data_IF_040344341501
#
_entry.id   IF_040344341501
#
_cell.length_a   1.000
_cell.length_b   1.000
_cell.length_c   1.000
_cell.angle_alpha   90.00
_cell.angle_beta   90.00
_cell.angle_gamma   90.00
#
_symmetry.space_group_name_H-M   'P 1'
#
loop_
_entity.id
_entity.type
_entity.pdbx_description
1 polymer ?
#
# COMPACT_ATOMS: atom_id res chain seq x y z
N UNK A 1 -88.47 -23.55 -23.88
CA UNK A 1 -88.18 -22.76 -25.21
C UNK A 1 -87.28 -21.43 -23.74
N UNK A 2 -87.82 -21.40 -22.75
CA UNK A 2 -87.10 -20.29 -22.03
C UNK A 2 -85.48 -21.10 -21.12
N UNK A 3 -86.03 -22.69 -20.42
CA UNK A 3 -85.03 -23.18 -20.11
C UNK A 3 -84.09 -24.00 -20.95
N UNK A 4 -84.31 -24.43 -22.29
CA UNK A 4 -83.13 -24.52 -23.14
C UNK A 4 -82.31 -23.47 -23.35
N UNK A 5 -82.75 -22.10 -23.61
CA UNK A 5 -81.58 -20.98 -23.85
C UNK A 5 -80.69 -20.79 -21.92
N UNK A 6 -81.68 -21.04 -21.34
CA UNK A 6 -80.74 -20.92 -20.15
C UNK A 6 -79.98 -22.49 -19.98
N UNK A 7 -80.23 -23.24 -20.50
CA UNK A 7 -79.25 -25.18 -20.53
C UNK A 7 -78.15 -24.52 -21.41
N UNK A 8 -78.24 -24.02 -23.09
CA UNK A 8 -77.19 -23.50 -23.84
C UNK A 8 -76.48 -22.19 -23.21
N UNK A 9 -77.04 -21.57 -22.39
CA UNK A 9 -75.83 -20.90 -22.16
C UNK A 9 -74.82 -21.07 -20.84
N UNK A 10 -75.27 -21.73 -19.79
CA UNK A 10 -74.46 -22.77 -18.88
C UNK A 10 -73.72 -23.22 -19.69
N UNK A 11 -73.56 -24.37 -21.16
CA UNK A 11 -73.14 -25.22 -21.45
C UNK A 11 -72.00 -24.50 -22.25
N UNK A 12 -72.18 -23.03 -22.79
CA UNK A 12 -70.98 -22.15 -23.59
C UNK A 12 -70.35 -22.16 -22.36
N UNK A 13 -70.59 -21.54 -21.18
CA UNK A 13 -70.34 -20.73 -20.26
C UNK A 13 -69.18 -22.09 -20.03
N UNK A 14 -69.25 -22.53 -19.33
CA UNK A 14 -68.13 -24.09 -19.20
C UNK A 14 -67.33 -24.47 -20.12
N UNK A 15 -68.05 -24.40 -21.13
CA UNK A 15 -67.29 -24.51 -22.58
C UNK A 15 -65.88 -23.53 -22.07
N UNK A 16 -66.49 -22.37 -22.09
CA UNK A 16 -65.07 -21.22 -22.20
C UNK A 16 -64.62 -21.13 -21.04
N UNK A 17 -64.99 -21.32 -19.60
CA UNK A 17 -64.19 -21.65 -18.61
C UNK A 17 -63.22 -22.86 -18.84
N UNK A 18 -63.75 -23.86 -19.39
CA UNK A 18 -62.89 -25.12 -19.35
C UNK A 18 -61.41 -24.41 -20.81
N UNK A 19 -61.64 -23.54 -21.90
CA UNK A 19 -61.33 -23.43 -22.67
C UNK A 19 -59.87 -22.10 -22.27
N UNK A 20 -60.14 -21.53 -21.31
CA UNK A 20 -59.57 -20.68 -20.28
C UNK A 20 -58.43 -21.43 -19.67
N UNK A 21 -59.06 -22.44 -18.39
CA UNK A 21 -58.04 -22.89 -18.03
C UNK A 21 -57.32 -23.80 -18.81
N UNK A 22 -57.75 -24.49 -19.96
CA UNK A 22 -56.77 -25.12 -20.81
C UNK A 22 -55.53 -23.83 -21.47
N UNK A 23 -55.66 -22.98 -21.76
CA UNK A 23 -54.97 -22.15 -22.33
C UNK A 23 -53.93 -21.41 -21.14
N UNK A 24 -54.81 -21.27 -19.94
CA UNK A 24 -53.67 -20.67 -18.92
C UNK A 24 -53.02 -21.87 -18.19
N UNK A 25 -53.15 -23.48 -18.41
CA UNK A 25 -52.48 -24.36 -17.86
C UNK A 25 -51.18 -24.70 -18.80
N UNK A 26 -51.20 -23.59 -19.99
CA UNK A 26 -50.41 -24.32 -21.27
C UNK A 26 -49.44 -22.97 -21.16
N UNK A 27 -49.45 -21.49 -20.30
CA UNK A 27 -49.06 -21.16 -20.39
C UNK A 27 -48.11 -21.12 -19.18
N UNK A 28 -48.49 -21.14 -18.15
CA UNK A 28 -48.05 -20.98 -16.71
C UNK A 28 -46.93 -21.61 -16.39
N UNK A 29 -46.42 -22.73 -17.35
CA UNK A 29 -45.03 -23.30 -17.44
C UNK A 29 -44.58 -22.38 -17.63
N UNK A 30 -44.53 -21.87 -18.99
CA UNK A 30 -43.10 -20.66 -19.96
C UNK A 30 -43.43 -19.49 -18.34
N UNK A 31 -44.12 -19.16 -18.06
CA UNK A 31 -44.43 -17.55 -16.73
C UNK A 31 -43.53 -18.20 -16.20
N UNK A 32 -44.03 -19.06 -15.52
CA UNK A 32 -42.93 -19.86 -14.05
C UNK A 32 -41.49 -20.31 -14.60
N UNK A 33 -40.90 -20.66 -15.96
CA UNK A 33 -39.20 -20.48 -16.50
C UNK A 33 -38.85 -19.41 -16.03
N UNK A 34 -39.41 -18.72 -16.89
CA UNK A 34 -39.01 -16.84 -16.67
C UNK A 34 -38.71 -16.32 -15.19
N UNK A 35 -39.53 -16.43 -14.59
CA UNK A 35 -39.34 -16.24 -13.14
C UNK A 35 -38.96 -16.77 -12.60
N UNK A 36 -38.48 -17.78 -12.81
CA UNK A 36 -37.11 -18.69 -12.13
C UNK A 36 -35.73 -18.49 -13.04
N UNK A 37 -35.92 -18.10 -14.14
CA UNK A 37 -34.50 -17.57 -15.11
C UNK A 37 -34.42 -16.42 -14.59
N UNK A 38 -35.18 -15.25 -14.46
CA UNK A 38 -35.22 -13.75 -14.04
C UNK A 38 -34.62 -13.97 -12.39
N UNK A 39 -35.07 -15.01 -11.73
CA UNK A 39 -34.72 -15.00 -9.79
C UNK A 39 -33.16 -15.72 -10.21
N UNK A 40 -32.74 -16.48 -11.06
CA UNK A 40 -31.45 -17.02 -11.01
C UNK A 40 -30.51 -15.83 -11.36
N UNK A 41 -30.87 -15.11 -12.54
CA UNK A 41 -30.29 -14.03 -13.52
C UNK A 41 -30.03 -12.82 -12.12
N UNK A 42 -30.97 -12.42 -11.30
CA UNK A 42 -30.78 -11.37 -9.99
C UNK A 42 -30.03 -12.04 -8.83
N UNK A 43 -30.20 -13.22 -8.45
CA UNK A 43 -29.46 -13.85 -7.70
C UNK A 43 -27.61 -13.77 -8.08
N UNK A 44 -27.77 -14.08 -9.67
CA UNK A 44 -26.33 -14.19 -10.02
C UNK A 44 -25.66 -12.33 -10.14
N UNK A 45 -26.74 -11.89 -10.44
CA UNK A 45 -26.12 -10.12 -10.31
C UNK A 45 -25.86 -9.69 -9.04
N UNK A 46 -26.66 -10.30 -7.77
CA UNK A 46 -26.40 -9.74 -6.41
C UNK A 46 -25.12 -10.15 -6.02
N UNK A 47 -24.94 -11.34 -6.10
CA UNK A 47 -23.62 -12.07 -5.87
C UNK A 47 -22.32 -11.18 -6.42
N UNK A 48 -22.49 -11.20 -8.02
CA UNK A 48 -21.31 -10.40 -8.61
C UNK A 48 -21.22 -9.15 -8.14
N UNK A 49 -22.54 -8.47 -7.59
CA UNK A 49 -21.86 -7.06 -7.07
C UNK A 49 -21.44 -7.05 -5.65
N UNK A 50 -22.05 -7.99 -4.73
CA UNK A 50 -21.17 -8.53 -3.64
C UNK A 50 -19.89 -8.84 -3.46
N UNK A 51 -19.52 -9.43 -4.99
CA UNK A 51 -18.38 -10.00 -4.75
C UNK A 51 -17.23 -8.37 -5.32
N UNK A 52 -17.66 -8.07 -6.55
CA UNK A 52 -17.25 -6.53 -6.52
C UNK A 52 -17.45 -5.46 -5.78
N UNK A 53 -17.86 -5.02 -4.76
CA UNK A 53 -18.11 -4.30 -3.87
C UNK A 53 -16.80 -4.96 -2.43
N UNK A 54 -17.11 -6.25 -2.11
CA UNK A 54 -15.96 -6.90 -1.63
C UNK A 54 -14.34 -6.40 -2.18
N UNK A 55 -14.13 -6.93 -3.25
CA UNK A 55 -13.10 -6.50 -3.94
C UNK A 55 -12.47 -5.01 -3.94
N UNK A 56 -13.23 -4.17 -4.04
CA UNK A 56 -13.08 -2.61 -4.18
C UNK A 56 -13.06 -2.09 -3.02
N UNK A 57 -13.74 -2.52 -1.53
CA UNK A 57 -13.29 -2.38 -0.03
C UNK A 57 -11.86 -2.61 0.10
N UNK A 58 -11.39 -3.88 -0.28
CA UNK A 58 -9.89 -4.39 -0.01
C UNK A 58 -9.08 -4.15 -0.51
N UNK A 59 -9.26 -3.17 -1.61
CA UNK A 59 -8.42 -2.89 -2.81
C UNK A 59 -8.05 -1.36 -2.40
N UNK A 60 -9.10 -1.05 -1.76
CA UNK A 60 -9.38 0.72 -1.06
C UNK A 60 -8.07 0.46 0.00
N UNK A 61 -8.52 -0.49 1.07
CA UNK A 61 -8.16 -0.33 2.23
C UNK A 61 -6.56 -0.78 1.84
N UNK A 62 -5.98 -1.33 1.24
CA UNK A 62 -5.16 -1.30 0.77
C UNK A 62 -4.23 -0.55 0.33
N UNK A 63 -4.91 0.35 -0.49
CA UNK A 63 -3.94 1.45 -1.48
C UNK A 63 -4.04 2.62 -0.23
N UNK A 64 -5.15 2.51 0.38
CA UNK A 64 -4.93 3.59 1.90
C UNK A 64 -4.17 3.13 2.79
N UNK A 65 -3.61 2.19 3.42
CA UNK A 65 -2.42 1.99 4.18
C UNK A 65 -1.05 1.59 3.30
N UNK A 66 -1.03 1.83 2.22
CA UNK A 66 0.02 1.62 1.62
C UNK A 66 0.38 3.37 1.36
N UNK A 67 -0.79 4.36 0.81
CA UNK A 67 -0.32 6.02 1.06
C UNK A 67 -0.12 6.35 2.23
N UNK A 68 -0.55 5.97 2.89
CA UNK A 68 -0.58 6.25 4.60
C UNK A 68 1.10 5.98 5.21
N UNK A 69 1.15 4.50 4.83
CA UNK A 69 2.73 3.80 5.02
C UNK A 69 3.53 4.98 4.18
N UNK A 70 3.52 5.26 2.82
CA UNK A 70 4.87 6.18 2.20
C UNK A 70 4.81 7.80 2.73
N UNK A 71 3.69 8.07 3.47
CA UNK A 71 3.69 9.86 3.68
C UNK A 71 4.33 9.38 5.10
N UNK A 72 3.89 8.87 5.94
CA UNK A 72 4.88 8.26 6.70
C UNK A 72 6.36 8.25 7.40
N UNK A 73 6.55 7.46 6.12
CA UNK A 73 8.27 7.63 5.89
C UNK A 73 8.59 8.38 5.07
N UNK A 74 7.81 8.95 4.25
CA UNK A 74 8.60 10.27 3.36
C UNK A 74 8.63 11.54 4.37
N UNK A 75 7.79 11.83 5.29
CA UNK A 75 8.01 12.89 6.72
C UNK A 75 9.35 12.46 7.39
N UNK A 76 9.03 11.30 7.77
CA UNK A 76 9.80 10.94 8.89
C UNK A 76 12.03 11.20 8.06
N UNK A 77 11.61 10.85 6.72
CA UNK A 77 12.65 11.12 6.01
C UNK A 77 13.57 12.50 5.76
N UNK A 78 12.05 13.68 5.73
CA UNK A 78 12.13 14.71 5.91
C UNK A 78 12.87 15.65 7.25
N UNK A 79 11.98 14.77 8.13
CA UNK A 79 13.07 15.10 9.47
C UNK A 79 14.36 14.53 9.91
N UNK A 80 14.99 13.84 9.21
CA UNK A 80 16.27 13.25 9.13
C UNK A 80 16.40 11.55 10.17
N UNK A 81 15.33 11.38 10.28
CA UNK A 81 15.52 10.00 10.66
C UNK A 81 16.24 9.19 10.08
N UNK A 82 17.50 8.55 10.85
CA UNK A 82 18.25 7.13 10.20
C UNK A 82 17.47 6.28 10.36
N UNK A 83 16.71 5.68 11.54
CA UNK A 83 16.02 4.36 11.30
C UNK A 83 14.76 4.50 10.90
N UNK A 84 14.22 4.80 9.63
CA UNK A 84 12.80 5.13 9.29
C UNK A 84 12.20 3.98 9.33
N UNK A 85 12.56 2.89 9.25
CA UNK A 85 11.98 1.38 9.23
C UNK A 85 11.15 1.47 10.73
N UNK A 86 12.22 1.66 11.82
CA UNK A 86 12.11 1.50 13.67
C UNK A 86 11.08 2.45 14.06
N UNK A 87 11.63 3.88 13.56
CA UNK A 87 10.52 4.98 13.68
C UNK A 87 9.26 4.65 13.34
N UNK A 88 9.02 4.36 11.80
CA UNK A 88 7.50 4.20 11.46
C UNK A 88 6.26 3.14 11.90
N UNK A 89 7.67 1.84 12.77
CA UNK A 89 6.99 0.67 13.38
C UNK A 89 5.52 1.37 15.22
N UNK A 90 6.65 2.33 14.92
CA UNK A 90 6.56 2.82 16.60
C UNK A 90 5.52 4.29 16.14
N UNK A 91 5.31 4.45 15.13
CA UNK A 91 4.05 5.43 14.91
C UNK A 91 3.08 4.99 13.97
N UNK A 92 3.26 3.96 13.25
CA UNK A 92 2.34 3.49 12.43
C UNK A 92 0.96 3.80 12.95
N UNK A 93 0.30 3.08 14.50
CA UNK A 93 -0.74 2.66 15.12
C UNK A 93 -1.53 4.08 15.39
N UNK A 94 -0.74 5.61 15.45
CA UNK A 94 -1.20 6.53 16.32
C UNK A 94 -1.56 7.29 15.10
N UNK A 95 -1.26 6.75 13.64
CA UNK A 95 -1.59 7.96 12.60
C UNK A 95 -2.51 6.80 11.67
N UNK A 96 -3.50 7.62 11.69
CA UNK A 96 -5.19 7.49 10.62
C UNK A 96 -5.40 8.65 9.25
N UNK A 97 -6.48 8.17 9.00
CA UNK A 97 -6.89 8.92 7.96
C UNK A 97 -8.38 9.63 8.30
N UNK A 98 -8.60 10.50 8.42
CA UNK A 98 -9.76 11.47 8.79
C UNK A 98 -10.90 11.21 8.00
N UNK A 99 -12.15 11.44 7.63
CA UNK A 99 -13.04 11.35 7.12
C UNK A 99 -12.90 12.50 5.97
N UNK A 100 -12.24 13.66 6.32
CA UNK A 100 -11.91 14.54 5.36
C UNK A 100 -10.53 14.43 3.97
N UNK A 101 -10.49 12.97 4.56
CA UNK A 101 -8.69 12.35 3.39
C UNK A 101 -7.61 13.07 4.09
N UNK A 102 -7.44 13.75 5.30
CA UNK A 102 -5.95 13.77 5.39
C UNK A 102 -5.57 12.63 6.72
N UNK A 103 -4.29 12.74 6.76
CA UNK A 103 -3.48 11.96 7.97
C UNK A 103 -3.42 12.72 9.12
N UNK A 104 -4.14 12.25 10.39
CA UNK A 104 -3.64 13.07 11.51
C UNK A 104 -3.75 12.13 12.41
N UNK A 105 -2.66 12.38 13.47
CA UNK A 105 -2.41 11.43 14.95
C UNK A 105 -3.38 11.43 15.56
N UNK A 106 -2.82 10.34 16.21
CA UNK A 106 -4.04 10.28 17.42
C UNK A 106 -4.13 11.98 18.36
N UNK A 107 -5.62 12.25 18.96
CA UNK A 107 -5.63 13.27 19.35
C UNK A 107 -6.01 14.40 18.57
N UNK A 108 -5.96 14.22 16.94
CA UNK A 108 -6.24 15.20 16.43
C UNK A 108 -5.23 16.41 15.37
N UNK A 109 -3.79 15.71 15.91
CA UNK A 109 -2.66 16.63 15.10
C UNK A 109 -2.51 16.19 14.15
N UNK A 110 -1.87 17.41 13.15
CA UNK A 110 -1.39 16.87 11.59
C UNK A 110 0.02 16.06 11.96
N UNK A 111 -0.14 15.04 10.94
CA UNK A 111 1.04 14.21 10.83
C UNK A 111 2.45 15.19 11.12
N UNK A 112 2.41 16.03 10.82
CA UNK A 112 3.76 16.78 10.66
C UNK A 112 4.29 17.11 12.30
N UNK A 113 3.55 17.53 12.84
CA UNK A 113 3.60 18.17 13.87
C UNK A 113 3.89 17.10 14.75
N UNK A 114 2.70 16.04 15.15
CA UNK A 114 3.07 14.87 15.36
C UNK A 114 4.64 14.29 15.47
N UNK A 115 5.16 13.90 14.34
CA UNK A 115 6.53 13.59 14.31
C UNK A 115 7.41 14.00 14.88
N UNK A 116 7.32 15.50 14.56
CA UNK A 116 8.30 16.81 14.77
C UNK A 116 8.26 16.65 16.03
N UNK A 117 7.51 16.42 16.94
CA UNK A 117 7.69 15.84 18.91
C UNK A 117 8.16 14.60 19.21
N UNK A 118 7.50 13.65 18.11
CA UNK A 118 8.14 12.09 18.55
C UNK A 118 9.56 11.98 18.26
N UNK A 119 10.65 12.75 17.59
CA UNK A 119 11.62 12.81 16.98
C UNK A 119 12.72 13.52 17.45
N UNK A 120 11.81 14.78 18.42
CA UNK A 120 12.72 15.42 19.37
C UNK A 120 12.59 14.54 20.77
N UNK A 121 11.41 14.07 21.27
CA UNK A 121 11.54 12.93 22.27
C UNK A 121 12.24 12.13 22.47
N UNK A 122 12.79 11.59 20.87
CA UNK A 122 13.65 10.66 20.54
C UNK A 122 14.64 10.59 19.93
N UNK A 123 16.06 11.23 19.98
CA UNK A 123 16.58 12.06 19.66
C UNK A 123 17.59 10.78 18.88
N UNK A 124 17.87 9.57 19.59
CA UNK A 124 18.56 8.29 19.07
C UNK A 124 17.72 8.08 17.70
N UNK A 125 16.68 8.49 16.88
CA UNK A 125 16.66 8.20 15.88
C UNK A 125 17.71 8.57 15.08
N UNK A 126 17.64 10.04 14.94
CA UNK A 126 18.39 11.18 14.62
C UNK A 126 19.88 10.44 13.99
N UNK A 127 20.31 10.94 13.24
CA UNK A 127 22.22 10.65 12.54
C UNK A 127 23.24 11.10 14.04
N UNK A 128 23.80 10.28 14.54
CA UNK A 128 24.60 10.66 15.32
C UNK A 128 25.37 12.24 15.35
N UNK A 129 25.03 13.46 15.59
CA UNK A 129 25.79 14.59 15.22
C UNK A 129 27.01 14.70 16.53
N UNK A 130 28.09 14.37 15.75
CA UNK A 130 29.54 14.67 16.75
C UNK A 130 29.61 16.51 16.84
N UNK A 131 28.79 16.40 17.78
CA UNK A 131 28.60 17.74 18.77
C UNK A 131 30.39 18.16 18.83
N UNK A 132 31.52 18.16 18.04
CA UNK A 132 32.73 17.64 18.76
C UNK A 132 33.30 18.73 17.86
N UNK A 133 33.15 20.30 17.98
CA UNK A 133 34.12 21.61 17.45
C UNK A 133 35.45 21.38 18.44
N UNK A 134 36.26 20.84 17.82
CA UNK A 134 37.74 20.81 18.88
C UNK A 134 38.64 20.53 17.43
N UNK A 135 39.16 20.66 16.62
CA UNK A 135 40.76 21.32 15.53
C UNK A 135 41.47 19.83 15.74
N UNK A 136 40.59 18.57 15.21
CA UNK A 136 41.35 17.32 15.04
C UNK A 136 40.46 16.80 14.11
N UNK A 137 41.30 16.13 12.89
CA UNK A 137 40.22 15.83 11.92
C UNK A 137 40.46 14.12 11.92
N UNK A 138 39.66 13.63 13.01
CA UNK A 138 38.97 12.31 13.29
C UNK A 138 39.11 11.87 12.08
N UNK A 139 39.21 11.36 10.96
CA UNK A 139 38.38 10.53 10.05
C UNK A 139 37.15 9.91 10.30
N UNK A 140 36.39 10.22 9.85
CA UNK A 140 35.54 9.75 9.39
C UNK A 140 35.31 8.23 8.24
N UNK A 141 35.73 7.43 8.87
CA UNK A 141 35.48 6.05 7.75
C UNK A 141 34.14 6.00 7.04
N UNK A 142 34.10 6.64 5.66
CA UNK A 142 33.01 5.87 4.86
C UNK A 142 33.54 5.40 4.23
N UNK A 143 33.30 4.07 4.13
CA UNK A 143 33.58 2.94 2.97
C UNK A 143 32.94 3.65 1.58
N UNK A 144 33.84 3.57 0.93
CA UNK A 144 33.59 4.07 -0.93
C UNK A 144 34.42 4.59 -1.57
N UNK A 145 35.26 3.21 -2.47
CA UNK A 145 36.07 3.99 -3.67
C UNK A 145 37.31 3.35 -3.41
N UNK A 146 37.53 2.42 -3.16
CA UNK A 146 38.95 1.86 -4.15
C UNK A 146 39.46 3.08 -5.01
N UNK A 147 40.24 4.09 -4.40
CA UNK A 147 41.27 4.63 -5.44
C UNK A 147 42.82 4.30 -5.51
N UNK A 148 42.61 3.55 -6.54
CA UNK A 148 43.78 3.02 -6.86
C UNK A 148 45.02 4.32 -7.82
N UNK A 149 45.70 4.46 -6.35
CA UNK A 149 46.64 5.23 -6.87
C UNK A 149 47.44 4.84 -8.14
N UNK A 150 47.17 5.66 -9.01
CA UNK A 150 48.16 5.97 -10.23
C UNK A 150 49.35 6.05 -10.53
N UNK A 151 50.30 4.83 -10.97
CA UNK A 151 51.57 4.43 -10.59
C UNK A 151 52.37 5.05 -11.45
N UNK A 152 51.69 5.55 -12.34
CA UNK A 152 52.40 6.67 -13.69
C UNK A 152 52.59 8.17 -13.22
N UNK A 153 52.11 8.33 -12.30
CA UNK A 153 52.01 9.68 -11.75
C UNK A 153 53.37 9.71 -10.04
N UNK A 154 53.99 8.70 -9.91
CA UNK A 154 54.79 8.55 -9.30
C UNK A 154 56.22 8.88 -9.25
N UNK A 155 56.51 10.37 -9.33
CA UNK A 155 57.52 11.12 -9.94
C UNK A 155 58.56 11.95 -9.28
N UNK A 156 60.25 11.83 -8.81
CA UNK A 156 60.22 12.74 -8.27
C UNK A 156 59.86 13.97 -8.53
N UNK A 157 59.15 15.13 -7.41
CA UNK A 157 58.71 16.00 -7.77
C UNK A 157 56.84 16.28 -8.09
N UNK A 158 56.39 15.25 -7.83
CA UNK A 158 55.23 15.03 -7.09
C UNK A 158 54.44 16.17 -5.80
N UNK A 159 53.66 16.83 -5.51
CA UNK A 159 53.47 17.09 -4.33
C UNK A 159 53.38 16.84 -3.17
N UNK A 160 53.72 17.30 -2.15
CA UNK A 160 53.93 17.49 -0.21
C UNK A 160 52.21 16.08 0.18
N UNK A 161 51.33 16.36 -0.46
CA UNK A 161 50.07 15.78 -0.46
C UNK A 161 49.73 14.55 -0.84
N UNK A 162 50.17 14.37 -2.02
CA UNK A 162 50.48 13.06 -2.47
C UNK A 162 51.21 12.35 -2.23
N UNK A 163 52.68 12.96 -2.03
CA UNK A 163 54.02 11.88 -1.17
C UNK A 163 52.85 11.27 0.15
N UNK A 164 52.32 11.78 0.70
CA UNK A 164 52.05 11.96 1.77
C UNK A 164 50.31 10.39 1.91
N UNK A 165 50.17 10.55 0.68
CA UNK A 165 49.11 9.63 0.24
C UNK A 165 49.77 7.96 -0.03
N UNK A 166 51.07 8.53 -1.02
CA UNK A 166 51.65 7.56 -1.69
C UNK A 166 52.85 6.62 -0.33
N UNK A 167 52.51 7.68 1.07
CA UNK A 167 53.12 6.74 1.97
C UNK A 167 52.34 6.18 2.75
N UNK A 168 51.37 6.73 3.22
CA UNK A 168 50.09 5.61 3.83
C UNK A 168 49.84 4.48 3.07
N UNK A 169 49.52 4.68 1.24
CA UNK A 169 49.10 3.13 1.03
C UNK A 169 50.50 2.06 1.15
N UNK A 170 51.30 2.83 1.07
CA UNK A 170 52.37 1.86 1.06
C UNK A 170 52.83 1.29 2.45
N UNK A 171 52.28 1.95 3.68
CA UNK A 171 52.14 1.31 5.12
C UNK A 171 51.26 0.46 5.07
N UNK A 172 50.04 0.86 4.56
CA UNK A 172 49.00 0.04 4.13
C UNK A 172 49.37 -1.39 3.94
N UNK A 173 49.78 -1.26 2.40
CA UNK A 173 50.37 -2.63 2.00
C UNK A 173 51.32 -3.64 2.68
N UNK A 174 52.22 -3.00 3.04
CA UNK A 174 53.41 -3.30 4.23
C UNK A 174 52.61 -4.16 5.22
N UNK A 175 51.65 -3.33 5.98
CA UNK A 175 51.02 -4.07 7.23
C UNK A 175 50.14 -5.44 6.82
N UNK A 176 49.86 -5.04 5.45
CA UNK A 176 48.69 -6.60 5.42
C UNK A 176 49.41 -7.88 4.55
N UNK A 177 50.86 -7.45 3.65
CA UNK A 177 51.88 -8.57 3.74
C UNK A 177 52.69 -9.07 5.09
N UNK A 178 53.03 -8.09 6.15
CA UNK A 178 53.67 -8.31 7.20
C UNK A 178 52.42 -9.28 8.26
N UNK A 179 51.45 -9.19 8.05
CA UNK A 179 50.47 -9.87 8.66
C UNK A 179 50.09 -11.46 8.02
N UNK A 180 50.59 -11.66 7.01
CA UNK A 180 50.29 -12.94 6.40
C UNK A 180 51.43 -14.10 6.31
N UNK A 181 52.37 -13.59 7.29
CA UNK A 181 53.75 -14.54 7.71
C UNK A 181 53.61 -15.29 9.08
#
# INVERSE_FOLDING_TARGET
MAEEQNDIRSIVQSVIEEFVKSEQRKVEPAYKTELMEERKRRESLEQRVNELVAENQRTRAQAEETERSAAIRAELQRLGVSKVDLAYKAVKDDIYRSEDGRLLAQGGSEIRDYLTHFVTENPELLPARLTGGSGASAGQRTAQGEVKVDMDRIRPGMSAEEMERVRQEIARVASQTLRGV
#
